data_IF_412291635152
#
_entry.id   IF_412291635152
#
_cell.length_a   1.000
_cell.length_b   1.000
_cell.length_c   1.000
_cell.angle_alpha   90.00
_cell.angle_beta   90.00
_cell.angle_gamma   90.00
#
_symmetry.space_group_name_H-M   'P 1'
#
loop_
_entity.id
_entity.type
_entity.pdbx_description
1 polymer ?
#
# COMPACT_ATOMS: atom_id res chain seq x y z
N UNK A 1 -0.20 5.77 -12.13
CA UNK A 1 -0.27 4.41 -11.14
C UNK A 1 0.77 4.00 -11.73
N UNK A 2 2.02 4.33 -11.02
CA UNK A 2 3.08 2.83 -11.51
C UNK A 2 3.06 1.39 -11.44
N UNK A 3 3.56 0.61 -12.07
CA UNK A 3 3.12 -0.51 -12.74
C UNK A 3 3.84 -1.08 -11.15
N UNK A 4 3.10 -2.48 -10.78
CA UNK A 4 2.99 -3.35 -9.86
C UNK A 4 3.83 -4.47 -10.05
N UNK A 5 4.78 -4.79 -9.43
CA UNK A 5 6.00 -6.14 -9.86
C UNK A 5 6.30 -6.19 -8.49
N UNK A 6 5.45 -7.67 -8.18
CA UNK A 6 5.39 -8.75 -7.39
C UNK A 6 6.18 -10.04 -7.53
N UNK A 7 6.67 -10.47 -6.55
CA UNK A 7 7.25 -11.84 -6.90
C UNK A 7 6.25 -12.54 -6.90
N UNK A 8 6.09 -14.16 -7.66
CA UNK A 8 5.60 -15.10 -7.91
C UNK A 8 5.21 -16.16 -6.24
N UNK A 9 4.29 -15.53 -5.91
CA UNK A 9 4.13 -16.59 -4.28
C UNK A 9 3.18 -17.95 -5.04
N UNK A 10 3.45 -18.83 -4.66
CA UNK A 10 2.53 -20.31 -4.41
C UNK A 10 1.59 -20.66 -3.75
N UNK A 11 0.36 -19.12 -3.20
CA UNK A 11 -0.59 -19.71 -2.64
C UNK A 11 -1.96 -19.72 -3.24
N UNK A 12 -2.29 -20.73 -2.28
CA UNK A 12 -3.13 -21.31 -2.27
C UNK A 12 -4.87 -20.70 -2.93
N UNK A 13 -5.51 -20.75 -3.73
CA UNK A 13 -6.47 -20.43 -3.81
C UNK A 13 -7.36 -21.09 -3.10
N UNK A 14 -8.42 -20.89 -1.85
CA UNK A 14 -9.03 -21.11 -0.59
C UNK A 14 -10.23 -20.66 -0.80
N UNK A 15 -11.75 -21.44 -1.36
CA UNK A 15 -13.16 -21.10 -1.37
C UNK A 15 -13.11 -20.96 0.28
N UNK A 16 -13.42 -19.92 1.01
CA UNK A 16 -13.83 -19.25 2.54
C UNK A 16 -14.98 -18.75 2.35
N UNK A 17 -16.01 -18.75 3.45
CA UNK A 17 -17.06 -18.05 3.69
C UNK A 17 -16.83 -16.27 3.82
N UNK A 18 -17.85 -15.54 3.47
CA UNK A 18 -18.10 -14.04 3.28
C UNK A 18 -19.14 -13.97 4.30
N UNK A 19 -18.81 -12.74 5.10
CA UNK A 19 -19.92 -12.23 5.79
C UNK A 19 -19.85 -10.80 5.34
N UNK A 20 -21.40 -10.33 5.35
CA UNK A 20 -21.52 -8.91 5.03
C UNK A 20 -20.79 -8.40 6.33
N UNK A 21 -20.30 -6.86 6.15
CA UNK A 21 -19.79 -5.86 7.25
C UNK A 21 -20.05 -5.10 6.57
N UNK A 22 -20.95 -3.48 7.89
CA UNK A 22 -21.09 -2.50 7.78
C UNK A 22 -19.96 -1.54 7.29
N UNK A 23 -19.84 -0.59 6.12
CA UNK A 23 -18.68 0.13 6.06
C UNK A 23 -18.23 1.18 6.76
N UNK A 24 -19.06 2.05 7.60
CA UNK A 24 -18.93 2.41 8.61
C UNK A 24 -18.34 1.83 9.78
N UNK A 25 -18.20 0.48 10.06
CA UNK A 25 -17.28 -0.06 11.07
C UNK A 25 -15.57 -0.80 10.23
N UNK A 26 -15.80 -0.55 9.10
CA UNK A 26 -14.31 -0.45 8.64
C UNK A 26 -13.38 0.91 8.80
N UNK A 27 -12.01 0.47 9.08
CA UNK A 27 -10.83 1.34 9.47
C UNK A 27 -9.73 1.09 8.26
N UNK A 28 -9.48 2.62 7.36
CA UNK A 28 -8.08 2.42 6.72
C UNK A 28 -6.92 2.27 7.57
N UNK A 29 -6.10 1.58 7.30
CA UNK A 29 -4.85 1.84 7.72
C UNK A 29 -3.57 2.62 6.52
N UNK A 30 -3.98 2.97 5.57
CA UNK A 30 -3.63 3.91 4.60
C UNK A 30 -4.40 4.44 3.87
N UNK A 31 -3.68 5.73 3.40
CA UNK A 31 -4.49 6.70 1.95
C UNK A 31 -4.66 6.69 0.83
N UNK A 32 -5.79 6.36 0.31
CA UNK A 32 -6.59 6.15 -0.79
C UNK A 32 -5.41 6.85 -1.87
N UNK A 33 -5.46 6.24 -2.93
CA UNK A 33 -4.95 6.50 -4.37
C UNK A 33 -6.24 6.89 -5.45
N UNK A 34 -5.97 8.30 -5.43
CA UNK A 34 -7.08 8.65 -6.53
C UNK A 34 -8.02 7.76 -7.26
N UNK A 35 -6.68 7.47 -8.15
CA UNK A 35 -7.03 6.67 -9.56
C UNK A 35 -7.53 5.55 -9.99
N UNK A 36 -6.94 4.33 -8.72
CA UNK A 36 -7.39 3.10 -7.96
C UNK A 36 -8.69 3.56 -7.51
N UNK A 37 -9.12 4.09 -6.72
CA UNK A 37 -10.77 4.95 -6.31
C UNK A 37 -11.36 5.05 -7.92
N UNK A 38 -11.29 5.42 -8.66
CA UNK A 38 -11.79 5.65 -9.64
C UNK A 38 -12.33 4.21 -10.74
N UNK A 39 -10.86 3.79 -11.05
CA UNK A 39 -11.22 2.48 -11.49
C UNK A 39 -11.99 1.45 -10.70
N UNK A 40 -11.97 1.74 -9.66
CA UNK A 40 -12.44 0.42 -8.92
C UNK A 40 -14.13 0.61 -9.05
N UNK A 41 -14.72 2.33 -8.89
CA UNK A 41 -15.78 2.71 -9.39
C UNK A 41 -16.10 2.22 -10.95
N UNK A 42 -15.69 2.65 -11.49
CA UNK A 42 -16.02 2.41 -13.37
C UNK A 42 -16.40 0.72 -13.47
N UNK A 43 -14.90 0.01 -12.57
CA UNK A 43 -15.44 -1.38 -12.71
C UNK A 43 -16.44 -2.10 -12.17
N UNK A 44 -17.14 -1.50 -11.02
CA UNK A 44 -17.60 -2.34 -10.53
C UNK A 44 -18.93 -2.12 -11.03
N UNK A 45 -19.34 -0.57 -10.99
CA UNK A 45 -20.61 -0.34 -11.82
C UNK A 45 -21.28 -0.51 -13.20
N UNK A 46 -19.67 -1.01 -14.00
CA UNK A 46 -20.07 -1.32 -15.27
C UNK A 46 -20.19 -2.85 -15.74
N UNK A 47 -19.72 -3.99 -14.17
CA UNK A 47 -20.32 -5.03 -14.23
C UNK A 47 -21.60 -5.68 -13.28
N UNK A 48 -21.57 -4.49 -12.63
CA UNK A 48 -23.14 -4.72 -11.51
C UNK A 48 -21.93 -5.96 -10.56
N UNK A 49 -21.33 -6.08 -10.10
CA UNK A 49 -20.77 -7.37 -9.71
C UNK A 49 -19.34 -7.04 -8.76
N UNK A 50 -19.33 -7.46 -7.37
CA UNK A 50 -18.48 -7.35 -6.68
C UNK A 50 -17.69 -8.70 -6.35
N UNK A 51 -16.82 -8.95 -7.40
CA UNK A 51 -16.45 -9.99 -6.75
C UNK A 51 -15.04 -10.24 -6.18
N UNK A 52 -14.33 -9.34 -5.70
CA UNK A 52 -13.41 -9.64 -4.51
C UNK A 52 -13.64 -9.29 -3.33
N UNK A 53 -13.75 -10.19 -2.33
CA UNK A 53 -14.28 -9.58 -1.31
C UNK A 53 -13.02 -9.05 0.03
N UNK A 54 -13.37 -8.11 0.70
CA UNK A 54 -12.73 -7.35 1.97
C UNK A 54 -11.41 -8.32 2.58
N UNK A 55 -10.44 -8.61 2.98
CA UNK A 55 -9.79 -8.63 4.08
C UNK A 55 -9.94 -7.37 5.17
N UNK A 56 -10.58 -8.51 6.14
CA UNK A 56 -11.02 -7.55 7.70
C UNK A 56 -10.50 -8.24 9.02
N UNK A 57 -9.59 -7.82 9.41
CA UNK A 57 -9.46 -7.62 10.98
C UNK A 57 -10.40 -7.54 12.00
N UNK A 58 -10.58 -8.10 12.91
CA UNK A 58 -11.01 -7.52 14.19
C UNK A 58 -10.50 -6.33 15.10
N UNK A 59 -10.57 -5.17 15.50
CA UNK A 59 -9.93 -4.58 15.94
C UNK A 59 -9.95 -4.59 17.68
N UNK A 60 -9.32 -5.26 18.57
CA UNK A 60 -9.54 -5.91 20.24
C UNK A 60 -9.77 -4.49 20.32
N UNK A 61 -11.06 -4.99 21.40
CA UNK A 61 -11.89 -3.98 22.39
C UNK A 61 -12.92 -3.09 22.04
N UNK A 62 -12.94 -3.23 20.49
CA UNK A 62 -13.96 -2.59 19.93
C UNK A 62 -15.21 -3.26 18.91
N UNK A 63 -16.46 -3.12 18.36
CA UNK A 63 -16.66 -3.45 17.46
C UNK A 63 -16.62 -3.56 15.95
N UNK A 64 -15.51 -2.75 15.63
CA UNK A 64 -14.62 -2.32 13.96
C UNK A 64 -13.76 -3.73 13.56
N UNK A 65 -13.06 -3.23 12.78
CA UNK A 65 -12.20 -3.95 11.59
C UNK A 65 -11.44 -2.91 11.59
N UNK A 66 -10.17 -3.47 11.29
CA UNK A 66 -9.50 -2.48 10.50
C UNK A 66 -9.52 -3.81 8.94
N UNK A 67 -8.97 -2.64 8.16
CA UNK A 67 -8.93 -3.02 6.67
C UNK A 67 -7.55 -3.44 6.32
N UNK A 68 -7.53 -4.80 6.41
CA UNK A 68 -6.24 -5.74 5.91
C UNK A 68 -5.75 -5.40 4.24
N UNK A 69 -7.18 -5.38 3.31
CA UNK A 69 -7.03 -5.17 2.11
C UNK A 69 -8.45 -4.75 1.52
N UNK A 70 -8.42 -3.69 0.68
CA UNK A 70 -9.44 -3.31 -0.21
C UNK A 70 -9.81 -1.73 0.18
N UNK A 71 -9.20 -0.62 0.90
CA UNK A 71 -8.94 0.69 0.77
C UNK A 71 -10.08 1.45 0.11
N UNK A 72 -9.66 1.39 -1.46
CA UNK A 72 -10.61 1.63 -2.76
C UNK A 72 -12.00 1.05 -2.86
N UNK A 73 -11.96 -0.52 -2.50
CA UNK A 73 -12.79 -0.91 -2.46
C UNK A 73 -14.03 -0.15 -1.36
N UNK A 74 -13.95 -0.43 0.15
CA UNK A 74 -14.51 0.43 1.05
C UNK A 74 -14.92 1.71 0.41
N UNK A 75 -13.78 2.78 0.39
CA UNK A 75 -14.10 4.23 -0.49
C UNK A 75 -15.23 4.20 -1.17
N UNK A 76 -14.62 3.49 -2.31
CA UNK A 76 -15.84 3.45 -3.78
C UNK A 76 -16.92 2.95 -3.18
N UNK A 77 -17.24 1.88 -2.60
CA UNK A 77 -18.83 1.63 -2.26
C UNK A 77 -19.22 2.69 -1.28
N UNK A 78 -18.53 3.46 -0.19
CA UNK A 78 -19.13 4.96 0.42
C UNK A 78 -19.30 5.65 -0.27
N UNK A 79 -18.81 6.01 -1.46
CA UNK A 79 -18.95 7.19 -2.44
C UNK A 79 -19.68 6.89 -3.39
N UNK A 80 -20.45 5.61 -3.15
CA UNK A 80 -21.69 5.31 -4.33
C UNK A 80 -22.66 4.96 -3.42
N UNK A 81 -22.51 5.30 -1.84
CA UNK A 81 -23.86 4.94 -1.14
C UNK A 81 -24.50 3.82 -0.65
N UNK A 82 -23.24 2.44 -1.26
CA UNK A 82 -23.59 1.70 -0.50
C UNK A 82 -23.33 1.75 1.13
N UNK A 83 -24.11 0.64 1.54
CA UNK A 83 -23.54 0.21 2.92
C UNK A 83 -22.88 -1.09 3.71
N UNK A 84 -23.07 -1.74 2.78
CA UNK A 84 -21.63 -2.98 3.54
C UNK A 84 -20.80 -3.94 2.36
N UNK A 85 -19.83 -4.73 2.59
CA UNK A 85 -19.27 -5.51 1.61
C UNK A 85 -19.01 -6.56 2.13
N UNK A 86 -19.09 -7.43 1.08
CA UNK A 86 -18.73 -9.38 1.71
C UNK A 86 -17.60 -8.97 1.43
N UNK A 87 -17.04 -10.27 2.99
CA UNK A 87 -15.74 -10.10 3.78
C UNK A 87 -15.21 -11.05 4.01
N UNK A 88 -14.17 -11.21 4.28
CA UNK A 88 -13.60 -12.31 5.34
C UNK A 88 -13.05 -11.90 6.02
N UNK A 89 -13.29 -12.42 7.66
CA UNK A 89 -12.41 -11.91 8.75
C UNK A 89 -11.61 -13.08 8.86
N UNK A 90 -10.15 -12.45 9.12
CA UNK A 90 -8.93 -13.00 9.16
C UNK A 90 -8.40 -12.88 10.83
N UNK A 91 -7.93 -13.84 11.22
CA UNK A 91 -7.59 -13.93 12.68
C UNK A 91 -6.07 -13.09 12.30
N UNK A 92 -6.02 -11.54 12.71
CA UNK A 92 -4.36 -11.41 11.67
C UNK A 92 -3.34 -11.64 12.89
N UNK A 93 -3.30 -12.22 14.30
CA UNK A 93 -1.91 -12.08 14.76
C UNK A 93 -1.63 -13.42 14.24
N UNK A 94 -2.43 -14.33 13.43
CA UNK A 94 -1.87 -15.75 13.05
C UNK A 94 -0.67 -15.36 12.29
N UNK A 95 0.19 -16.52 12.75
CA UNK A 95 1.52 -16.79 12.17
C UNK A 95 1.43 -16.47 10.34
N UNK A 96 1.01 -17.74 9.95
CA UNK A 96 0.48 -17.54 8.59
C UNK A 96 0.43 -15.74 7.80
N UNK A 97 -0.22 -14.58 8.72
CA UNK A 97 -0.48 -13.46 8.05
C UNK A 97 0.62 -13.15 8.30
N UNK A 98 1.69 -12.40 7.05
CA UNK A 98 2.68 -11.51 7.21
C UNK A 98 2.38 -10.40 6.55
N UNK A 99 2.95 -9.36 7.34
CA UNK A 99 3.16 -7.89 6.59
C UNK A 99 4.50 -7.52 5.95
N UNK A 100 4.34 -7.14 4.98
CA UNK A 100 5.75 -6.69 4.11
C UNK A 100 5.66 -5.39 3.97
N UNK A 101 6.37 -4.50 2.83
CA UNK A 101 6.15 -2.85 2.70
C UNK A 101 6.05 -3.46 1.02
N UNK A 102 6.23 -2.22 -0.20
CA UNK A 102 6.35 -2.13 -1.15
C UNK A 102 7.56 -0.89 -1.17
N UNK A 103 8.38 -1.74 -2.19
CA UNK A 103 9.33 -0.40 -2.79
C UNK A 103 9.25 0.23 -3.86
N UNK A 104 8.77 1.72 -3.35
CA UNK A 104 8.76 2.92 -4.87
C UNK A 104 10.02 2.94 -5.27
N UNK A 105 9.82 2.55 -6.76
CA UNK A 105 10.95 2.40 -7.53
C UNK A 105 10.51 3.77 -9.22
N UNK A 106 12.04 4.38 -9.37
CA UNK A 106 11.27 4.89 -10.45
C UNK A 106 12.73 5.43 -11.82
N UNK A 107 12.32 5.58 -12.77
CA UNK A 107 12.74 6.07 -13.51
C UNK A 107 12.46 7.34 -14.36
N UNK A 108 13.74 8.12 -14.40
CA UNK A 108 14.04 9.70 -14.26
C UNK A 108 15.09 10.04 -13.72
N UNK A 109 15.11 11.65 -13.78
CA UNK A 109 15.93 12.57 -12.65
C UNK A 109 15.81 12.12 -11.68
N UNK A 110 16.87 11.66 -10.54
CA UNK A 110 16.95 12.12 -9.13
C UNK A 110 17.45 13.34 -8.58
N UNK A 111 17.85 14.33 -9.89
CA UNK A 111 18.34 15.47 -9.12
C UNK A 111 16.56 16.10 -9.03
N UNK A 112 15.80 15.90 -10.11
CA UNK A 112 14.48 16.35 -10.12
C UNK A 112 14.17 16.11 -8.40
N UNK A 113 13.53 14.45 -8.40
CA UNK A 113 13.23 14.24 -7.22
C UNK A 113 13.69 14.85 -5.91
N UNK A 114 14.96 14.59 -6.39
CA UNK A 114 15.76 15.97 -4.56
C UNK A 114 15.45 16.97 -4.46
N UNK A 115 15.14 17.54 -5.94
CA UNK A 115 14.87 19.37 -5.88
C UNK A 115 12.94 19.32 -5.44
N UNK A 116 12.53 18.59 -5.74
CA UNK A 116 10.84 18.37 -5.42
C UNK A 116 10.93 17.97 -3.73
N UNK A 117 11.53 17.13 -3.61
CA UNK A 117 11.53 16.25 -2.21
C UNK A 117 12.25 17.67 -1.02
N UNK A 118 13.09 18.79 -1.00
CA UNK A 118 13.55 19.70 -0.72
C UNK A 118 12.62 21.19 -0.82
N UNK A 119 12.03 20.90 -1.71
CA UNK A 119 10.38 21.77 -1.99
C UNK A 119 9.19 21.57 -1.32
N UNK A 120 9.34 20.41 -0.89
CA UNK A 120 8.19 19.64 0.99
C UNK A 120 8.93 19.73 1.98
N UNK A 121 10.03 20.60 1.94
CA UNK A 121 10.70 20.72 3.03
C UNK A 121 11.38 19.38 3.42
N UNK A 122 11.86 18.60 2.98
CA UNK A 122 12.53 17.26 3.47
C UNK A 122 13.63 17.52 3.22
N UNK A 123 14.96 16.63 3.79
CA UNK A 123 16.19 16.53 3.63
C UNK A 123 16.33 15.35 3.19
N UNK A 124 17.83 15.89 2.23
CA UNK A 124 18.20 14.44 1.56
C UNK A 124 19.44 14.66 1.44
N UNK A 125 20.23 13.59 2.14
CA UNK A 125 21.50 13.70 2.72
C UNK A 125 21.88 12.28 1.93
N UNK A 126 23.24 12.36 1.27
CA UNK A 126 24.20 11.45 0.39
C UNK A 126 24.94 10.74 1.97
N UNK A 127 24.73 9.37 2.03
CA UNK A 127 24.67 8.28 2.88
C UNK A 127 24.81 7.08 2.40
N UNK A 128 26.26 6.60 2.46
CA UNK A 128 26.41 5.05 2.12
C UNK A 128 25.74 3.69 3.06
N UNK A 129 25.46 4.38 3.64
CA UNK A 129 24.86 3.28 5.01
C UNK A 129 23.51 3.69 4.82
N UNK A 130 22.40 4.58 3.94
CA UNK A 130 21.33 4.44 3.68
C UNK A 130 20.28 3.43 3.91
N UNK A 131 20.51 2.64 3.04
CA UNK A 131 19.75 1.30 3.11
C UNK A 131 19.92 0.29 4.74
N UNK A 132 20.62 0.32 5.20
CA UNK A 132 20.88 -0.19 6.49
C UNK A 132 20.53 0.36 7.82
N UNK A 133 19.96 1.61 7.50
CA UNK A 133 19.54 2.69 8.51
C UNK A 133 17.93 2.88 7.97
N UNK A 134 17.49 2.75 7.12
CA UNK A 134 16.11 2.66 6.52
C UNK A 134 15.54 1.54 7.01
N UNK A 135 16.58 0.00 7.59
CA UNK A 135 15.99 -1.13 7.42
C UNK A 135 15.78 -1.19 8.91
N UNK A 136 16.78 -0.41 9.58
CA UNK A 136 16.53 -0.34 10.91
C UNK A 136 15.71 0.31 11.67
N UNK A 137 14.80 1.24 10.41
CA UNK A 137 13.57 1.93 10.62
C UNK A 137 14.37 3.71 11.40
N UNK A 138 15.43 3.68 11.15
CA UNK A 138 16.31 5.27 11.77
C UNK A 138 16.00 6.49 10.97
N UNK A 139 15.30 6.28 9.91
CA UNK A 139 15.01 7.34 8.81
C UNK A 139 13.75 6.78 7.99
N UNK A 140 13.29 7.18 7.27
CA UNK A 140 11.93 7.37 7.26
C UNK A 140 12.22 6.81 5.44
N UNK A 141 12.71 7.39 4.98
CA UNK A 141 13.68 6.43 3.99
C UNK A 141 14.84 6.39 3.21
N UNK A 142 15.29 4.97 2.65
CA UNK A 142 16.62 5.45 1.90
C UNK A 142 16.36 5.41 0.48
N UNK A 143 16.72 6.61 -0.20
CA UNK A 143 16.85 6.18 -1.61
C UNK A 143 18.16 6.04 -2.38
N UNK A 144 17.84 5.10 -3.14
CA UNK A 144 19.14 3.74 -3.64
C UNK A 144 19.31 3.51 -5.11
N UNK A 145 20.40 4.31 -5.41
CA UNK A 145 20.76 3.99 -6.96
C UNK A 145 22.26 3.93 -7.21
N UNK A 146 22.52 4.93 -8.22
CA UNK A 146 23.97 4.60 -8.03
C UNK A 146 24.76 5.15 -7.01
N UNK A 147 24.13 6.24 -6.33
CA UNK A 147 24.37 7.16 -5.04
C UNK A 147 23.40 6.46 -4.09
N UNK A 148 23.76 6.26 -2.87
CA UNK A 148 22.73 6.50 -1.38
C UNK A 148 22.39 7.56 -0.86
N UNK A 149 21.32 7.86 -0.48
CA UNK A 149 20.73 8.90 0.48
C UNK A 149 19.66 8.49 1.23
N UNK A 150 19.82 9.33 2.20
CA UNK A 150 18.95 9.29 3.77
C UNK A 150 17.46 10.37 3.37
N UNK A 151 16.54 10.16 4.01
CA UNK A 151 15.38 10.81 4.21
C UNK A 151 15.01 10.63 5.86
N UNK A 152 15.71 11.82 6.45
CA UNK A 152 15.34 11.55 7.59
C UNK A 152 13.68 11.74 8.08
N UNK A 153 13.41 11.22 9.38
CA UNK A 153 12.24 11.55 9.69
C UNK A 153 11.79 10.27 10.24
N UNK A 154 9.99 10.40 9.69
CA UNK A 154 9.39 9.03 10.16
C UNK A 154 8.21 9.25 9.75
N UNK A 155 6.73 8.86 9.95
CA UNK A 155 5.60 8.93 9.40
C UNK A 155 5.38 9.78 8.74
N UNK A 156 5.58 10.82 8.78
CA UNK A 156 5.56 12.18 8.44
C UNK A 156 5.82 12.73 7.24
N UNK A 157 7.13 12.55 6.99
CA UNK A 157 8.46 12.51 6.23
C UNK A 157 7.70 11.44 4.79
N UNK A 158 7.74 10.19 5.32
CA UNK A 158 6.94 9.24 4.61
C UNK A 158 5.81 9.40 3.71
N UNK A 159 4.65 9.89 4.10
CA UNK A 159 3.77 10.38 3.58
C UNK A 159 3.97 11.76 2.16
N UNK A 160 4.65 12.62 3.26
CA UNK A 160 5.50 13.64 1.77
C UNK A 160 6.24 12.64 0.74
N UNK A 161 7.16 12.31 0.97
CA UNK A 161 8.01 11.50 -0.02
C UNK A 161 6.59 10.81 -1.25
N UNK A 162 5.52 10.21 -0.88
CA UNK A 162 4.65 9.38 -1.36
C UNK A 162 4.12 10.42 -2.03
N UNK A 163 3.48 11.69 -1.37
CA UNK A 163 3.20 12.84 -2.08
C UNK A 163 3.70 13.04 -3.60
N UNK A 164 5.06 13.52 -3.50
CA UNK A 164 5.53 13.96 -4.11
C UNK A 164 5.87 12.83 -5.51
N UNK A 165 5.94 11.84 -5.00
CA UNK A 165 5.93 10.90 -6.59
C UNK A 165 4.97 10.31 -6.83
N UNK A 166 3.79 10.34 -6.30
CA UNK A 166 2.41 10.24 -7.62
C UNK A 166 2.41 11.68 -8.08
N UNK A 167 2.89 13.02 -7.70
CA UNK A 167 2.65 14.11 -8.58
C UNK A 167 3.57 13.93 -9.48
N UNK A 168 5.05 13.53 -9.23
CA UNK A 168 6.04 13.35 -10.18
C UNK A 168 5.45 12.09 -11.82
N UNK A 169 4.98 11.25 -11.15
CA UNK A 169 4.24 10.24 -12.24
C UNK A 169 3.21 10.91 -12.82
N UNK A 170 2.35 11.21 -12.38
CA UNK A 170 0.90 11.48 -12.80
C UNK A 170 1.08 12.48 -13.74
N UNK A 171 2.50 13.51 -13.38
CA UNK A 171 2.95 14.85 -14.64
C UNK A 171 4.29 14.09 -15.97
N UNK A 172 4.00 12.87 -15.45
CA UNK A 172 5.03 12.05 -16.46
C UNK A 172 6.00 12.58 -16.07
N UNK A 173 6.91 13.12 -15.04
CA UNK A 173 8.09 13.44 -15.25
C UNK A 173 9.07 12.16 -14.62
N UNK A 174 8.64 11.67 -13.82
CA UNK A 174 9.27 10.03 -13.66
C UNK A 174 8.05 9.12 -13.91
N UNK A 175 8.54 7.82 -14.23
CA UNK A 175 7.62 6.56 -14.26
C UNK A 175 7.94 5.83 -12.60
N UNK A 176 6.96 5.97 -12.39
CA UNK A 176 6.59 5.20 -10.82
C UNK A 176 6.58 3.34 -11.19
N UNK A 177 7.18 2.67 -9.90
CA UNK A 177 6.77 1.51 -10.33
C UNK A 177 7.02 0.95 -8.91
N UNK A 178 5.88 0.42 -8.41
CA UNK A 178 5.86 -0.32 -6.57
C UNK A 178 6.37 -1.83 -6.74
N UNK A 179 7.64 -2.17 -6.37
CA UNK A 179 7.94 -3.28 -6.62
C UNK A 179 8.09 -4.50 -4.88
N UNK A 180 7.18 -4.92 -4.87
CA UNK A 180 6.76 -6.09 -3.85
C UNK A 180 8.61 -6.55 -2.78
N UNK A 181 8.87 -6.91 -3.54
CA UNK A 181 11.06 -7.32 -3.22
C UNK A 181 11.71 -6.12 -3.49
N UNK A 182 12.64 -6.00 -3.03
CA UNK A 182 13.65 -5.13 -2.97
C UNK A 182 14.99 -5.24 -4.05
N UNK A 183 15.03 -7.16 -3.80
CA UNK A 183 15.95 -7.50 -4.66
C UNK A 183 15.40 -7.21 -6.44
N UNK A 184 14.15 -7.12 -6.52
CA UNK A 184 13.44 -7.31 -7.89
C UNK A 184 13.77 -6.36 -8.17
N UNK A 185 13.59 -5.02 -7.51
CA UNK A 185 13.82 -3.39 -7.79
C UNK A 185 15.49 -3.47 -8.45
N UNK A 186 16.37 -3.80 -6.88
CA UNK A 186 17.73 -4.15 -7.56
C UNK A 186 18.33 -4.64 -8.96
N UNK A 187 17.36 -6.26 -9.21
CA UNK A 187 17.80 -6.86 -10.26
C UNK A 187 17.57 -5.88 -11.68
N UNK A 188 16.46 -5.22 -11.64
CA UNK A 188 15.89 -4.21 -12.97
C UNK A 188 16.73 -2.74 -12.91
N UNK A 189 17.25 -2.48 -11.64
CA UNK A 189 18.17 -1.32 -11.69
C UNK A 189 19.33 -1.87 -12.09
N UNK A 190 20.11 -2.98 -12.25
CA UNK A 190 21.33 -3.00 -12.80
C UNK A 190 21.26 -3.85 -14.50
N UNK A 191 19.49 -4.09 -14.58
CA UNK A 191 19.06 -3.81 -16.12
C UNK A 191 19.30 -2.53 -17.08
N UNK A 192 19.09 -1.46 -15.59
CA UNK A 192 18.99 -0.35 -16.40
C UNK A 192 17.68 -0.09 -16.87
N UNK A 193 16.56 -0.75 -16.19
CA UNK A 193 15.19 -0.73 -15.88
C UNK A 193 14.48 0.54 -15.14
N UNK A 194 15.35 0.61 -13.95
CA UNK A 194 15.15 1.52 -13.17
C UNK A 194 15.97 2.48 -12.73
N UNK A 195 15.95 3.54 -12.35
CA UNK A 195 17.51 4.26 -12.17
C UNK A 195 17.30 4.77 -10.76
N UNK A 196 16.11 4.49 -9.51
CA UNK A 196 16.34 4.50 -8.30
C UNK A 196 15.62 3.84 -7.48
N UNK A 197 15.46 3.15 -6.38
CA UNK A 197 14.65 2.46 -5.41
C UNK A 197 14.46 3.06 -3.88
N UNK A 198 13.28 3.46 -3.18
CA UNK A 198 13.01 4.01 -2.41
C UNK A 198 12.87 2.86 -1.22
N UNK A 199 13.47 2.43 0.00
CA UNK A 199 13.89 1.89 0.99
C UNK A 199 13.47 1.87 2.31
N UNK A 200 11.70 1.87 2.95
CA UNK A 200 11.62 1.77 4.30
C UNK A 200 11.48 0.45 5.00
N UNK A 201 11.39 0.38 6.25
CA UNK A 201 11.80 -0.37 7.24
C UNK A 201 9.76 -0.85 7.19
N UNK A 202 9.38 -2.09 6.85
CA UNK A 202 8.15 -2.36 6.43
C UNK A 202 7.43 -2.24 8.15
N UNK A 203 6.10 -1.78 8.37
CA UNK A 203 5.28 -2.01 9.55
C UNK A 203 5.00 -3.33 10.07
N UNK A 204 5.19 -3.82 11.14
CA UNK A 204 4.67 -4.81 12.17
C UNK A 204 3.08 -4.98 12.09
N UNK A 205 3.04 -6.13 12.41
CA UNK A 205 1.00 -6.18 12.67
C UNK A 205 0.93 -5.12 13.94
N UNK A 206 1.60 -5.08 14.99
CA UNK A 206 1.12 -3.91 16.20
C UNK A 206 1.04 -2.81 15.54
N UNK A 207 2.28 -2.73 14.73
CA UNK A 207 2.21 -0.74 14.45
C UNK A 207 1.21 -0.34 13.71
N UNK A 208 0.75 -1.48 12.53
CA UNK A 208 -0.84 -1.21 12.01
C UNK A 208 -1.70 -1.05 12.65
N UNK A 209 -1.96 -2.28 14.06
CA UNK A 209 -3.27 -2.36 14.61
C UNK A 209 -3.26 -0.94 15.68
N UNK A 210 -1.91 -0.46 16.03
CA UNK A 210 -1.49 0.56 16.64
C UNK A 210 -2.00 1.80 16.21
N UNK A 211 -1.52 1.83 14.83
CA UNK A 211 -2.07 3.23 14.18
C UNK A 211 -3.39 3.69 13.83
N UNK A 212 -4.09 2.36 13.71
CA UNK A 212 -5.57 2.40 13.31
C UNK A 212 -6.31 2.78 14.55
N UNK A 213 -5.85 1.93 15.95
CA UNK A 213 -6.53 2.79 16.92
C UNK A 213 -6.37 4.08 17.40
N UNK A 214 -5.21 4.74 16.92
CA UNK A 214 -5.30 6.24 16.84
C UNK A 214 -6.07 7.34 16.10
N UNK A 215 -6.42 6.45 15.15
CA UNK A 215 -7.54 6.74 13.57
C UNK A 215 -6.46 7.84 13.06
N UNK A 216 -5.01 7.27 13.00
CA UNK A 216 -4.14 7.54 11.81
C UNK A 216 -3.86 6.64 10.29
N UNK A 217 -3.48 6.89 9.34
CA UNK A 217 -2.94 5.88 8.52
C UNK A 217 -1.70 6.56 7.89
N UNK A 218 -1.11 5.45 6.89
CA UNK A 218 -0.12 5.41 6.40
C UNK A 218 -0.01 6.25 5.11
N UNK A 219 1.10 6.35 4.71
CA UNK A 219 0.97 6.66 3.14
C UNK A 219 0.26 5.29 2.33
N UNK A 220 -0.08 6.04 1.44
CA UNK A 220 -0.51 4.72 0.08
C UNK A 220 0.84 3.11 -0.24
N UNK A 221 0.61 2.32 -0.48
CA UNK A 221 1.50 1.28 -0.53
C UNK A 221 2.21 1.33 0.73
N UNK A 222 1.98 1.33 1.56
CA UNK A 222 3.20 1.07 2.87
C UNK A 222 2.98 -0.58 3.30
N UNK A 223 1.85 -1.34 3.45
CA UNK A 223 1.68 -2.50 4.21
C UNK A 223 1.47 -3.22 2.46
N UNK A 224 2.22 -4.35 2.39
CA UNK A 224 2.17 -5.84 1.67
C UNK A 224 1.67 -6.71 2.04
N UNK A 225 0.35 -7.02 2.43
CA UNK A 225 0.34 -8.23 3.54
C UNK A 225 0.00 -9.39 2.41
N UNK A 226 0.89 -10.82 3.05
CA UNK A 226 0.85 -12.38 2.41
C UNK A 226 0.17 -13.16 2.87
N UNK A 227 -1.19 -13.76 2.95
CA UNK A 227 -2.14 -14.08 3.53
C UNK A 227 -1.24 -16.04 2.93
N UNK A 228 -1.66 -16.47 3.86
CA UNK A 228 -1.37 -18.46 4.08
C UNK A 228 -2.39 -19.04 2.28
N UNK A 229 -3.34 -18.56 2.13
CA UNK A 229 -4.77 -18.23 0.84
C UNK A 229 -4.68 -16.82 0.63
N UNK A 230 -5.14 -17.53 -0.94
CA UNK A 230 -5.81 -15.92 -1.83
C UNK A 230 -7.42 -16.86 -1.65
N UNK A 231 -8.46 -15.53 -0.83
CA UNK A 231 -9.83 -16.14 -0.97
C UNK A 231 -10.40 -16.18 -2.43
N UNK A 232 -10.96 -17.50 -3.07
CA UNK A 232 -11.78 -17.27 -4.17
C UNK A 232 -12.20 -16.45 -4.43
N UNK A 233 -12.81 -16.14 -5.77
CA UNK A 233 -14.02 -14.90 -6.19
C UNK A 233 -15.15 -15.35 -5.62
N UNK A 234 -15.40 -14.03 -5.57
CA UNK A 234 -17.46 -13.83 -5.12
C UNK A 234 -17.93 -13.55 -6.00
N UNK A 235 -19.77 -13.98 -6.27
CA UNK A 235 -20.32 -13.25 -7.24
C UNK A 235 -21.38 -12.76 -6.49
N UNK A 236 -21.67 -11.48 -6.07
CA UNK A 236 -22.08 -10.34 -5.21
C UNK A 236 -22.60 -9.65 -6.07
N UNK A 237 -24.21 -9.38 -6.37
CA UNK A 237 -24.20 -7.94 -6.92
C UNK A 237 -24.31 -6.85 -6.45
N UNK A 238 -23.77 -6.00 -7.04
CA UNK A 238 -23.76 -4.80 -6.81
C UNK A 238 -24.78 -3.92 -5.46
N UNK A 239 -26.15 -4.24 -6.04
CA UNK A 239 -27.47 -3.62 -5.60
C UNK A 239 -27.60 -4.67 -3.98
N UNK A 240 -26.70 -5.38 -3.88
CA UNK A 240 -27.42 -6.47 -2.74
C UNK A 240 -26.48 -5.49 -1.37
N UNK A 241 -25.79 -4.18 -1.88
CA UNK A 241 -24.24 -3.86 -0.75
C UNK A 241 -25.54 -2.11 -0.78
N UNK A 242 -26.14 -2.14 -0.97
CA UNK A 242 -26.95 -1.12 -0.44
C UNK A 242 -27.70 -1.27 0.88
#
# INVERSE_FOLDING_TARGET
MGVEKVPKYNIPVKKVEYVFVDLDKMKPHEQLVQRELEDFIESVTSSGIFWKAMLLAKIPGTDEYLIVDGHHRWAGLQKLGAKRAPSVILDYFDEGVKVYTWYPAFKGSVEKVIERLKAEGLEVIEDPNAEEKAERGEVAFALVGEKSYIIPGGLEEQKKVSKVLDEMDQAKEIELVYYGLKEDAKADMEKGEIDYVFVRKAPTKEEVMELVKRGEVFSPKTTRHVLPFIPDKIDVKLEDLF
#
